data_IF_911412647706
#
_entry.id   IF_911412647706
#
_cell.length_a   1.000
_cell.length_b   1.000
_cell.length_c   1.000
_cell.angle_alpha   90.00
_cell.angle_beta   90.00
_cell.angle_gamma   90.00
#
_symmetry.space_group_name_H-M   'P 1'
#
loop_
_entity.id
_entity.type
_entity.pdbx_description
1 polymer ?
#
# COMPACT_ATOMS: atom_id res chain seq x y z
N UNK A 1 -4.11 14.76 15.77
CA UNK A 1 -4.56 14.93 14.46
C UNK A 1 -4.30 13.80 13.54
N UNK A 2 -5.31 13.14 13.07
CA UNK A 2 -4.72 11.47 12.54
C UNK A 2 -3.94 11.63 11.12
N UNK A 3 -3.42 10.33 10.62
CA UNK A 3 -2.37 10.32 9.86
C UNK A 3 -3.66 9.59 8.63
N UNK A 4 -2.42 9.63 7.63
CA UNK A 4 -2.49 8.64 6.37
C UNK A 4 -1.17 8.24 6.00
N UNK A 5 -0.97 7.02 5.98
CA UNK A 5 0.61 6.25 5.93
C UNK A 5 -0.01 5.22 4.97
N UNK A 6 1.47 5.47 3.73
CA UNK A 6 1.35 4.30 2.50
C UNK A 6 2.30 3.81 3.14
N UNK A 7 2.42 2.22 2.64
CA UNK A 7 3.23 1.71 2.43
C UNK A 7 3.88 1.67 1.15
N UNK A 8 5.18 1.34 0.79
CA UNK A 8 5.72 1.65 -0.30
C UNK A 8 6.84 0.33 -0.81
N UNK A 9 6.71 -0.10 -1.55
CA UNK A 9 7.48 -1.24 -1.74
C UNK A 9 7.28 -2.64 -2.85
N UNK A 10 8.16 -3.70 -3.26
CA UNK A 10 7.90 -4.78 -3.97
C UNK A 10 6.73 -6.03 -3.11
N UNK A 11 6.53 -6.65 -3.83
CA UNK A 11 6.24 -7.73 -2.99
C UNK A 11 7.07 -8.86 -2.40
N UNK A 12 7.06 -9.06 -0.77
CA UNK A 12 7.82 -10.05 -0.42
C UNK A 12 9.24 -8.39 0.29
N UNK A 13 8.66 -7.28 -0.22
CA UNK A 13 10.05 -6.27 0.72
C UNK A 13 9.52 -6.01 2.47
N UNK A 14 8.40 -6.97 3.04
CA UNK A 14 7.85 -6.39 4.64
C UNK A 14 7.06 -5.59 4.51
N UNK A 15 6.57 -5.11 4.05
CA UNK A 15 5.12 -3.68 4.13
C UNK A 15 4.18 -4.94 4.38
N UNK A 16 3.63 -5.82 4.70
CA UNK A 16 2.27 -6.17 5.30
C UNK A 16 2.58 -6.88 6.70
N UNK A 17 3.84 -7.39 7.12
CA UNK A 17 4.45 -7.54 8.20
C UNK A 17 4.52 -5.66 9.32
N UNK A 18 4.92 -5.60 8.61
CA UNK A 18 5.11 -4.17 9.04
C UNK A 18 3.37 -3.47 9.33
N UNK A 19 2.79 -3.06 8.34
CA UNK A 19 1.24 -3.08 8.67
C UNK A 19 0.16 -3.19 9.61
N UNK A 20 0.69 -5.10 9.39
CA UNK A 20 -0.56 -5.49 10.63
C UNK A 20 0.14 -5.43 11.90
N UNK A 21 1.78 -5.06 12.05
CA UNK A 21 2.16 -4.78 13.77
C UNK A 21 1.44 -3.53 13.54
N UNK A 22 1.65 -2.91 13.26
CA UNK A 22 1.47 -1.23 13.36
C UNK A 22 -0.11 -1.19 13.65
N UNK A 23 -1.04 -2.13 13.11
CA UNK A 23 -2.36 -1.86 13.22
C UNK A 23 -2.78 -2.62 14.52
N UNK A 24 -2.11 -3.66 14.81
CA UNK A 24 -1.85 -4.68 16.35
C UNK A 24 -1.57 -4.13 17.09
N UNK A 25 -1.06 -2.78 17.63
CA UNK A 25 0.00 -1.97 18.64
C UNK A 25 -1.62 -1.03 18.91
N UNK A 26 -1.98 -0.27 18.11
CA UNK A 26 -3.67 -0.02 18.80
C UNK A 26 -4.73 -0.38 17.71
N UNK A 27 -5.50 -1.13 17.79
CA UNK A 27 -6.57 -1.78 16.71
C UNK A 27 -7.79 -0.83 16.72
N UNK A 28 -8.12 0.16 17.97
CA UNK A 28 -9.19 1.15 18.17
C UNK A 28 -9.06 2.32 17.37
N UNK A 29 -7.79 3.04 17.12
CA UNK A 29 -7.55 4.06 16.66
C UNK A 29 -6.87 4.18 15.55
N UNK A 30 -6.35 2.48 14.79
CA UNK A 30 -5.97 2.34 13.82
C UNK A 30 -6.98 1.57 12.75
N UNK A 31 -6.92 1.88 11.73
CA UNK A 31 -7.04 0.98 10.67
C UNK A 31 -6.30 0.61 9.30
N UNK A 32 -6.48 -0.65 8.67
CA UNK A 32 -5.78 -1.18 7.89
C UNK A 32 -6.40 -1.58 6.62
N UNK A 33 -6.19 -0.65 5.15
CA UNK A 33 -6.74 -0.97 4.17
C UNK A 33 -5.30 -2.11 3.16
N UNK A 34 -5.75 -2.96 2.57
CA UNK A 34 -5.14 -3.84 1.41
C UNK A 34 -6.21 -4.36 0.42
N UNK A 35 -5.52 -4.06 -0.91
CA UNK A 35 -6.19 -4.42 -2.27
C UNK A 35 -6.79 -6.06 -1.74
N UNK A 36 -5.96 -6.65 -1.60
CA UNK A 36 -6.15 -8.05 -1.75
C UNK A 36 -7.32 -8.95 -0.68
N UNK A 37 -7.16 -8.24 0.50
CA UNK A 37 -7.91 -8.13 1.36
C UNK A 37 -9.48 -7.92 1.00
N UNK A 38 -9.40 -6.81 0.58
CA UNK A 38 -10.48 -6.46 -0.03
C UNK A 38 -11.51 -7.08 -0.89
N UNK A 39 -10.20 -7.28 -2.41
CA UNK A 39 -10.71 -8.06 -3.49
C UNK A 39 -11.18 -9.55 -2.64
N UNK A 40 -10.78 -9.95 -1.86
CA UNK A 40 -11.26 -12.02 -1.43
C UNK A 40 -12.34 -11.40 -0.59
N UNK A 41 -12.36 -10.49 0.17
CA UNK A 41 -13.56 -10.06 0.84
C UNK A 41 -15.14 -9.69 0.20
N UNK A 42 -14.96 -8.88 -0.96
CA UNK A 42 -15.86 -8.06 -1.71
C UNK A 42 -16.56 -8.99 -2.71
N UNK A 43 -15.38 -9.31 -3.73
CA UNK A 43 -15.30 -9.90 -4.70
C UNK A 43 -15.04 -12.02 -4.90
N UNK A 44 -14.82 -12.28 -3.83
CA UNK A 44 -14.36 -13.47 -4.10
C UNK A 44 -13.22 -13.87 -4.26
N UNK A 45 -12.48 -12.94 -5.04
CA UNK A 45 -11.17 -13.16 -5.84
C UNK A 45 -10.29 -13.68 -5.08
N UNK A 46 -9.44 -15.01 -5.27
CA UNK A 46 -8.61 -15.70 -4.37
C UNK A 46 -6.98 -14.78 -4.18
N UNK A 47 -6.66 -14.42 -3.65
CA UNK A 47 -5.06 -13.85 -3.47
C UNK A 47 -4.37 -14.42 -4.67
N UNK A 48 -3.80 -15.72 -5.26
CA UNK A 48 -3.40 -16.24 -5.72
C UNK A 48 -4.20 -16.21 -7.02
N UNK A 49 -5.14 -15.31 -7.46
CA UNK A 49 -5.37 -15.28 -8.48
C UNK A 49 -5.18 -13.82 -9.11
N UNK A 50 -3.99 -14.06 -10.58
CA UNK A 50 -3.38 -12.77 -10.82
C UNK A 50 -4.40 -12.24 -11.98
N UNK A 51 -5.23 -12.89 -12.53
CA UNK A 51 -6.10 -12.01 -13.01
C UNK A 51 -6.79 -10.40 -12.76
N UNK A 52 -6.59 -9.65 -13.99
CA UNK A 52 -7.20 -8.25 -14.07
C UNK A 52 -8.68 -8.19 -14.11
N UNK A 53 -9.24 -7.76 -13.70
CA UNK A 53 -10.74 -7.06 -14.41
C UNK A 53 -10.73 -5.56 -13.45
N UNK A 54 -11.14 -4.25 -14.75
CA UNK A 54 -10.39 -3.16 -15.02
C UNK A 54 -12.02 -2.71 -13.95
N UNK A 55 -13.09 -3.44 -14.10
CA UNK A 55 -14.24 -2.46 -13.49
C UNK A 55 -14.09 -3.30 -11.75
N UNK A 56 -13.84 -4.19 -11.45
CA UNK A 56 -13.07 -4.39 -10.00
C UNK A 56 -12.49 -3.42 -9.27
N UNK A 57 -11.13 -3.34 -10.43
CA UNK A 57 -9.85 -2.35 -9.71
C UNK A 57 -10.71 -1.13 -10.00
N UNK A 58 -11.23 -0.16 -10.82
CA UNK A 58 -12.05 0.75 -10.35
C UNK A 58 -12.75 1.01 -8.91
N UNK A 59 -14.01 -0.01 -8.98
CA UNK A 59 -14.38 -0.03 -7.88
C UNK A 59 -13.74 0.18 -6.49
N UNK A 60 -12.56 -0.73 -6.54
CA UNK A 60 -11.57 -0.96 -5.27
C UNK A 60 -10.77 0.47 -4.75
N UNK A 61 -10.78 1.00 -6.32
CA UNK A 61 -9.89 2.16 -6.12
C UNK A 61 -10.98 3.79 -5.35
N UNK A 62 -11.78 3.21 -5.54
CA UNK A 62 -12.99 4.05 -4.99
C UNK A 62 -13.68 4.09 -3.60
N UNK A 63 -13.25 2.85 -3.54
CA UNK A 63 -13.86 2.18 -2.01
C UNK A 63 -12.43 2.58 -1.02
N UNK A 64 -11.69 2.46 -1.59
CA UNK A 64 -9.90 2.91 -0.56
C UNK A 64 -10.32 4.48 -0.03
N UNK A 65 -10.65 5.50 -1.19
CA UNK A 65 -11.11 6.46 -1.22
C UNK A 65 -12.17 7.55 0.33
N UNK A 66 -13.06 5.84 0.18
CA UNK A 66 -14.24 6.30 0.85
C UNK A 66 -13.86 5.84 2.25
N UNK A 67 -13.15 4.41 2.14
CA UNK A 67 -12.65 3.80 3.38
C UNK A 67 -11.75 5.02 4.76
N UNK A 68 -10.79 5.67 3.38
CA UNK A 68 -9.67 6.69 4.17
C UNK A 68 -10.60 7.99 4.79
N UNK A 69 -11.86 8.65 4.38
CA UNK A 69 -12.67 9.23 4.28
C UNK A 69 -13.17 8.88 5.95
N UNK A 70 -14.11 8.00 6.00
CA UNK A 70 -14.70 7.29 6.88
C UNK A 70 -13.87 7.20 8.57
N UNK A 71 -12.35 6.46 7.97
CA UNK A 71 -11.53 6.56 9.43
C UNK A 71 -11.38 7.64 9.86
N UNK A 72 -10.93 8.70 8.96
CA UNK A 72 -10.66 10.50 8.91
C UNK A 72 -11.89 11.08 10.25
N UNK A 73 -13.07 10.60 9.47
CA UNK A 73 -14.02 10.62 10.20
C UNK A 73 -13.94 10.66 11.48
N UNK A 74 -13.56 9.28 11.81
CA UNK A 74 -13.91 8.64 12.86
C UNK A 74 -12.92 9.02 13.57
N UNK A 75 -11.81 9.84 13.16
CA UNK A 75 -10.52 10.22 14.35
C UNK A 75 -9.28 9.00 13.85
N UNK A 76 -9.60 8.06 13.35
CA UNK A 76 -8.72 7.37 12.96
C UNK A 76 -7.40 7.19 12.51
N UNK A 77 -5.63 6.56 12.42
CA UNK A 77 -5.17 6.87 11.56
C UNK A 77 -5.38 5.70 10.72
N UNK A 78 -4.87 5.80 9.59
CA UNK A 78 -4.98 4.93 8.17
C UNK A 78 -4.00 4.56 7.83
N UNK A 79 -3.41 2.88 7.22
CA UNK A 79 -2.83 2.88 6.80
C UNK A 79 -2.48 1.86 5.52
N UNK A 80 -2.54 2.59 4.35
CA UNK A 80 -2.71 1.80 3.11
C UNK A 80 -1.80 0.69 2.70
N UNK A 81 -1.90 -0.17 2.86
CA UNK A 81 -1.07 -1.55 2.48
C UNK A 81 -0.90 -2.25 1.22
N UNK A 82 -0.69 -1.35 0.45
CA UNK A 82 -0.24 -1.83 -1.49
C UNK A 82 1.17 -1.28 -2.03
N UNK A 83 1.62 -2.04 -2.84
CA UNK A 83 2.61 -1.81 -4.04
C UNK A 83 2.75 -0.12 -3.69
N UNK A 84 2.08 0.70 -4.18
CA UNK A 84 2.25 2.10 -3.69
C UNK A 84 3.29 2.25 -4.80
N UNK A 85 3.40 2.10 -6.05
CA UNK A 85 5.02 1.88 -6.72
C UNK A 85 4.82 3.29 -7.63
N UNK A 86 3.11 3.30 -7.89
CA UNK A 86 2.79 5.06 -9.25
C UNK A 86 3.30 6.70 -8.46
N UNK A 87 3.76 7.56 -8.54
CA UNK A 87 3.71 8.17 -8.07
C UNK A 87 2.53 8.81 -8.70
N UNK A 88 1.81 8.79 -9.71
CA UNK A 88 0.26 9.82 -9.74
C UNK A 88 -0.54 9.25 -8.73
N UNK A 89 -0.59 8.28 -8.25
CA UNK A 89 -1.38 7.51 -7.22
C UNK A 89 -1.12 7.96 -5.83
N UNK A 90 0.10 7.91 -5.50
CA UNK A 90 0.85 8.76 -4.30
C UNK A 90 0.26 9.92 -4.18
N UNK A 91 0.25 10.76 -5.34
CA UNK A 91 -0.04 12.18 -5.23
C UNK A 91 -1.59 12.08 -4.98
N UNK A 92 -2.26 11.16 -5.76
CA UNK A 92 -3.80 11.18 -5.17
C UNK A 92 -3.98 11.65 -3.94
N UNK A 93 -3.25 10.31 -2.99
CA UNK A 93 -3.48 10.13 -1.51
C UNK A 93 -2.70 11.37 -1.05
N UNK A 94 -1.86 12.00 -1.28
CA UNK A 94 -1.40 13.06 -0.60
C UNK A 94 -2.81 14.32 -1.13
N UNK A 95 -2.96 14.33 -1.98
CA UNK A 95 -4.26 15.05 -2.04
C UNK A 95 -5.99 14.87 -1.01
N UNK A 96 -5.77 13.87 -1.29
CA UNK A 96 -6.58 13.66 -0.24
C UNK A 96 -6.45 13.67 1.03
N UNK A 97 -5.19 13.38 1.49
CA UNK A 97 -5.01 14.01 3.00
C UNK A 97 -5.17 15.32 3.27
N UNK A 98 -4.68 16.12 2.24
CA UNK A 98 -4.54 17.54 2.47
C UNK A 98 -6.08 17.74 2.31
N UNK A 99 -7.05 17.56 1.26
CA UNK A 99 -8.69 17.23 1.77
C UNK A 99 -9.23 17.62 3.17
N UNK A 100 -8.73 16.51 3.48
CA UNK A 100 -8.93 15.52 4.66
C UNK A 100 -8.38 16.46 6.36
N UNK A 101 -7.37 17.16 6.19
CA UNK A 101 -6.53 17.60 7.11
C UNK A 101 -5.72 16.43 8.34
N UNK A 102 -5.24 15.56 7.32
CA UNK A 102 -4.14 14.80 7.63
C UNK A 102 -2.91 14.83 7.25
N UNK A 103 -2.01 14.33 8.61
CA UNK A 103 -0.61 14.36 8.33
C UNK A 103 -0.14 13.10 7.31
N UNK A 104 0.59 13.53 6.04
CA UNK A 104 0.75 12.34 5.20
C UNK A 104 2.05 11.68 5.14
N UNK A 105 2.33 10.56 5.04
CA UNK A 105 3.54 10.00 5.35
C UNK A 105 3.98 8.55 4.28
N UNK A 106 4.76 8.45 3.92
CA UNK A 106 4.86 7.63 2.56
C UNK A 106 6.27 6.05 3.85
N UNK A 107 5.73 5.10 4.22
CA UNK A 107 7.00 3.76 5.11
C UNK A 107 7.46 3.09 3.54
N UNK A 108 8.42 3.67 3.28
CA UNK A 108 9.01 2.91 1.78
C UNK A 108 9.95 1.88 2.18
N UNK A 109 9.65 0.82 1.75
CA UNK A 109 10.42 -0.31 1.91
C UNK A 109 11.37 -0.70 0.08
N UNK A 110 11.63 0.23 -0.86
CA UNK A 110 12.19 0.03 -2.06
C UNK A 110 13.66 -0.18 -1.96
N UNK A 111 14.11 0.04 -0.17
CA UNK A 111 15.77 -0.37 -0.02
C UNK A 111 16.12 -1.83 -0.20
N UNK A 112 15.29 -2.70 0.37
CA UNK A 112 15.12 -4.43 0.12
C UNK A 112 15.40 -4.75 -1.16
N UNK A 113 16.60 -5.09 -1.13
CA UNK A 113 16.79 -5.43 -2.42
C UNK A 113 16.33 -6.96 -3.23
N UNK A 114 15.88 -6.90 -4.27
CA UNK A 114 14.82 -7.82 -5.65
C UNK A 114 15.12 -9.16 -5.07
N UNK A 115 16.19 -9.69 -4.56
CA UNK A 115 16.64 -11.00 -4.69
C UNK A 115 16.21 -11.12 -3.03
N UNK A 116 16.17 -10.56 -2.15
CA UNK A 116 15.47 -10.83 -0.56
C UNK A 116 14.16 -10.78 -1.03
N UNK A 117 13.34 -10.02 -1.44
CA UNK A 117 12.30 -10.10 -1.96
C UNK A 117 11.48 -11.09 -3.04
N UNK A 118 12.15 -11.59 -3.63
CA UNK A 118 11.71 -12.92 -4.67
C UNK A 118 11.76 -14.17 -3.05
N UNK A 119 13.23 -13.93 -2.83
CA UNK A 119 13.23 -15.08 -2.12
C UNK A 119 12.36 -15.22 -0.79
N UNK A 120 11.34 -14.02 -0.19
CA UNK A 120 10.52 -14.31 0.69
C UNK A 120 9.41 -14.45 -0.26
N UNK A 121 8.84 -14.00 -1.09
CA UNK A 121 7.67 -13.95 -1.67
C UNK A 121 7.91 -15.72 -2.32
N UNK A 122 8.84 -16.64 -2.44
CA UNK A 122 8.78 -18.15 -2.72
C UNK A 122 8.57 -18.88 -1.77
N UNK A 123 8.17 -17.87 -0.96
CA UNK A 123 7.90 -19.09 1.15
C UNK A 123 6.82 -18.32 1.41
N UNK A 124 6.05 -17.51 0.38
CA UNK A 124 4.22 -17.08 0.92
C UNK A 124 3.43 -18.38 0.34
N UNK A 125 2.34 -18.31 1.05
CA UNK A 125 1.47 -19.14 0.72
C UNK A 125 0.56 -18.68 -1.04
N UNK A 126 0.90 -17.47 -1.35
CA UNK A 126 0.48 -17.32 -2.25
C UNK A 126 1.54 -16.50 -3.20
N UNK A 127 2.20 -17.30 -3.37
CA UNK A 127 3.83 -15.99 -4.44
C UNK A 127 3.22 -15.73 -5.44
N UNK A 128 3.76 -14.83 -5.93
CA UNK A 128 3.19 -13.59 -7.09
C UNK A 128 4.42 -14.40 -8.36
N UNK A 129 5.92 -14.23 -7.69
CA UNK A 129 6.85 -15.34 -8.50
C UNK A 129 8.22 -13.97 -8.69
N UNK A 130 8.95 -14.63 -9.30
CA UNK A 130 10.39 -14.09 -9.34
C UNK A 130 10.33 -12.84 -10.64
N UNK A 131 9.38 -13.49 -11.54
CA UNK A 131 9.58 -12.53 -13.01
C UNK A 131 8.88 -11.24 -12.69
N UNK A 132 7.69 -11.29 -12.12
CA UNK A 132 6.46 -10.22 -11.69
C UNK A 132 7.59 -9.33 -10.65
N UNK A 133 8.54 -10.00 -9.66
CA UNK A 133 8.98 -8.63 -8.79
C UNK A 133 10.04 -8.01 -9.57
N UNK A 134 10.61 -8.86 -10.38
CA UNK A 134 11.52 -7.90 -11.56
C UNK A 134 11.02 -6.94 -12.30
N UNK A 135 9.59 -7.05 -12.99
CA UNK A 135 8.61 -6.16 -13.87
C UNK A 135 8.76 -4.94 -12.81
N UNK A 136 7.79 -5.33 -11.37
CA UNK A 136 7.96 -4.60 -10.48
C UNK A 136 8.78 -3.49 -10.03
N UNK A 137 10.23 -4.30 -9.86
CA UNK A 137 11.04 -3.50 -9.37
C UNK A 137 11.61 -2.45 -10.94
N UNK A 138 11.40 -2.87 -11.90
CA UNK A 138 11.93 -1.85 -12.91
C UNK A 138 10.94 -0.44 -12.84
N UNK A 139 9.77 -0.75 -12.78
CA UNK A 139 8.35 0.38 -12.58
C UNK A 139 8.94 1.28 -11.14
N UNK A 140 9.58 0.51 -9.86
CA UNK A 140 9.75 1.72 -8.70
C UNK A 140 11.17 1.83 -9.14
N UNK A 141 11.99 1.50 -9.69
CA UNK A 141 13.51 2.29 -10.50
C UNK A 141 12.87 3.44 -11.28
N UNK A 142 11.83 3.04 -12.38
CA UNK A 142 11.93 4.30 -12.89
C UNK A 142 11.09 5.70 -12.53
N UNK A 143 10.56 5.16 -11.11
CA UNK A 143 9.76 6.50 -10.40
C UNK A 143 10.36 6.47 -9.63
N UNK A 144 11.84 6.56 -8.65
CA UNK A 144 11.95 6.45 -7.88
C UNK A 144 12.95 7.64 -7.89
N UNK A 145 13.52 8.55 -8.87
CA UNK A 145 13.81 9.84 -8.22
C UNK A 145 12.96 11.05 -8.12
N UNK A 146 11.36 11.01 -8.70
CA UNK A 146 10.93 11.90 -8.03
C UNK A 146 9.99 11.29 -7.01
N UNK A 147 10.06 10.30 -6.81
CA UNK A 147 9.61 9.45 -5.68
C UNK A 147 10.27 10.80 -4.25
N UNK A 148 12.20 10.37 -4.42
CA UNK A 148 12.82 10.50 -3.51
C UNK A 148 12.17 12.49 -3.74
N UNK A 149 12.16 12.67 -5.15
CA UNK A 149 11.96 14.39 -4.61
C UNK A 149 10.66 14.78 -3.92
N UNK A 150 9.75 14.54 -3.71
CA UNK A 150 8.50 14.24 -2.60
C UNK A 150 8.60 14.40 -1.35
N UNK A 151 9.79 13.92 -1.07
CA UNK A 151 9.87 14.06 0.64
C UNK A 151 8.89 13.74 1.76
N UNK A 152 8.09 12.42 1.75
CA UNK A 152 7.31 11.92 2.15
C UNK A 152 7.86 10.75 2.96
N UNK A 153 8.92 10.87 3.82
CA UNK A 153 9.15 10.41 4.73
C UNK A 153 8.43 10.68 6.04
N UNK A 154 8.39 10.27 7.28
CA UNK A 154 7.70 10.30 8.50
C UNK A 154 8.87 10.95 9.52
N UNK A 155 8.44 12.26 9.56
CA UNK A 155 9.48 12.96 10.56
C UNK A 155 9.83 12.21 11.70
N UNK A 156 11.36 12.18 11.50
CA UNK A 156 12.33 11.67 12.69
C UNK A 156 10.99 11.75 14.18
#
# INVERSE_FOLDING_TARGET
MSRLILTRGLPGSGKSTYAVRWLSESPTTRCRINNDDLRASLFGIPKNDSSFDPTVEKMLRKLRFSLIRLCAESGKDVIVDNLNLSNKLIRGYQNLARELGLDFFVKDFSHIPVDVCAQRDSNREFPIGAGEIRKLSEIMRTNQGEFISLNLSEPA
#
